data_IF_861805358080
#
_entry.id   IF_861805358080
#
_cell.length_a   1.000
_cell.length_b   1.000
_cell.length_c   1.000
_cell.angle_alpha   90.00
_cell.angle_beta   90.00
_cell.angle_gamma   90.00
#
_symmetry.space_group_name_H-M   'P 1'
#
loop_
_entity.id
_entity.type
_entity.pdbx_description
1 polymer ?
#
# COMPACT_ATOMS: atom_id res chain seq x y z
N UNK A 1 -3.75 -34.31 2.31
CA UNK A 1 -4.19 -33.27 1.26
C UNK A 1 -5.64 -32.82 1.71
N UNK A 2 -4.94 -31.55 2.39
CA UNK A 2 -6.86 -31.25 3.21
C UNK A 2 -7.19 -30.00 1.73
N UNK A 3 -8.48 -29.90 1.65
CA UNK A 3 -9.12 -29.04 0.44
C UNK A 3 -9.14 -27.99 0.98
N UNK A 4 -8.05 -27.09 1.09
CA UNK A 4 -8.16 -25.36 1.31
C UNK A 4 -9.30 -24.75 0.67
N UNK A 5 -10.29 -24.16 1.27
CA UNK A 5 -11.44 -23.37 0.59
C UNK A 5 -10.84 -22.54 -0.88
N UNK A 6 -11.03 -23.04 -1.96
CA UNK A 6 -10.39 -22.36 -3.39
C UNK A 6 -10.81 -20.61 -3.18
N UNK A 7 -11.84 -20.22 -2.72
CA UNK A 7 -12.08 -18.74 -2.86
C UNK A 7 -11.60 -17.79 -2.07
N UNK A 8 -10.34 -18.18 -0.83
CA UNK A 8 -9.86 -16.89 -0.33
C UNK A 8 -8.63 -16.19 -1.48
N UNK A 9 -7.69 -15.17 -1.02
CA UNK A 9 -6.81 -14.98 -2.42
C UNK A 9 -5.54 -14.89 -1.02
N UNK A 10 -6.09 -15.47 0.33
CA UNK A 10 -4.73 -15.93 1.40
C UNK A 10 -4.46 -16.66 1.27
N UNK A 11 -3.60 -17.28 1.49
CA UNK A 11 -3.03 -19.28 1.79
C UNK A 11 -1.98 -19.05 2.98
N UNK A 12 -3.13 -19.58 3.80
CA UNK A 12 -1.76 -19.63 5.34
C UNK A 12 -0.95 -20.68 5.22
N UNK A 13 0.59 -20.69 5.55
CA UNK A 13 1.69 -21.82 6.00
C UNK A 13 1.24 -22.52 6.34
N UNK A 14 1.01 -22.45 7.87
CA UNK A 14 0.50 -23.63 8.79
C UNK A 14 -0.68 -23.41 9.10
N UNK A 15 -0.83 -22.67 10.74
CA UNK A 15 -2.03 -22.40 11.70
C UNK A 15 -2.70 -21.40 10.63
N UNK A 16 -4.21 -21.63 11.17
CA UNK A 16 -4.95 -20.37 10.44
C UNK A 16 -4.63 -18.99 11.47
N UNK A 17 -4.52 -18.27 10.86
CA UNK A 17 -3.65 -16.86 11.77
C UNK A 17 -5.20 -15.98 12.04
N UNK A 18 -5.33 -15.36 13.22
CA UNK A 18 -6.18 -14.51 13.66
C UNK A 18 -5.83 -12.77 13.49
N UNK A 19 -6.12 -12.01 12.21
CA UNK A 19 -5.79 -10.84 11.82
C UNK A 19 -7.15 -9.80 12.69
N UNK A 20 -8.24 -10.07 13.52
CA UNK A 20 -8.96 -9.70 14.29
C UNK A 20 -8.72 -8.28 14.91
N UNK A 21 -9.05 -6.89 14.46
CA UNK A 21 -8.52 -6.00 14.66
C UNK A 21 -6.66 -5.33 14.62
N UNK A 22 -6.00 -6.26 13.51
CA UNK A 22 -5.03 -6.09 14.00
C UNK A 22 -4.98 -4.63 12.59
N UNK A 23 -4.03 -4.13 12.00
CA UNK A 23 -3.40 -2.99 11.29
C UNK A 23 -2.88 -3.80 10.17
N UNK A 24 -3.19 -3.79 9.00
CA UNK A 24 -2.32 -4.42 7.63
C UNK A 24 -1.79 -3.11 7.33
N UNK A 25 -0.63 -2.97 6.87
CA UNK A 25 0.52 -2.88 6.05
C UNK A 25 0.64 -3.08 4.43
N UNK A 26 0.36 -2.46 3.77
CA UNK A 26 -0.44 -3.04 2.37
C UNK A 26 0.70 -1.74 1.07
N UNK A 27 1.94 -2.49 0.36
CA UNK A 27 2.66 -1.40 -0.22
C UNK A 27 1.72 -1.68 -1.49
N UNK A 28 1.38 -0.38 -2.03
CA UNK A 28 1.16 -0.58 -3.63
C UNK A 28 3.08 -0.34 -4.35
N UNK A 29 2.53 -0.96 -5.33
CA UNK A 29 4.13 -1.20 -6.21
C UNK A 29 4.02 0.46 -6.98
N UNK A 30 4.21 1.61 -6.63
CA UNK A 30 4.81 2.68 -7.61
C UNK A 30 6.23 3.36 -7.33
N UNK A 31 6.74 4.47 -7.80
CA UNK A 31 7.53 4.87 -8.34
C UNK A 31 8.96 5.28 -7.36
N UNK A 32 10.24 4.24 -7.85
CA UNK A 32 11.35 4.55 -6.93
C UNK A 32 11.57 3.18 -6.21
N UNK A 33 10.31 1.98 -6.48
CA UNK A 33 10.09 1.13 -5.00
C UNK A 33 9.74 1.51 -3.29
N UNK A 34 9.73 2.66 -3.38
CA UNK A 34 9.49 3.14 -1.78
C UNK A 34 9.36 2.33 -0.95
N UNK A 35 7.47 1.79 -1.46
CA UNK A 35 6.32 1.06 -0.49
C UNK A 35 7.20 -0.19 -0.23
N UNK A 36 7.78 -0.75 -1.52
CA UNK A 36 8.78 -2.17 -0.95
C UNK A 36 9.83 -2.00 -0.11
N UNK A 37 10.31 -1.11 0.02
CA UNK A 37 11.40 -0.68 0.33
C UNK A 37 11.24 -0.74 2.13
N UNK A 38 10.44 -0.07 2.21
CA UNK A 38 9.89 0.35 3.69
C UNK A 38 9.40 -0.85 3.92
N UNK A 39 8.39 -1.80 3.58
CA UNK A 39 7.97 -3.13 3.72
C UNK A 39 9.12 -3.92 4.15
N UNK A 40 10.15 -3.78 3.30
CA UNK A 40 11.75 -5.16 3.68
C UNK A 40 11.96 -4.27 4.89
N UNK A 41 12.25 -2.73 5.35
CA UNK A 41 12.83 -2.42 6.69
C UNK A 41 11.73 -2.93 7.82
N UNK A 42 10.72 -2.85 7.88
CA UNK A 42 10.06 -3.01 8.73
C UNK A 42 10.00 -4.79 9.29
N UNK A 43 10.25 -5.69 8.44
CA UNK A 43 10.19 -6.73 8.40
C UNK A 43 11.44 -6.91 8.62
N UNK A 44 12.73 -6.65 8.36
CA UNK A 44 14.11 -6.74 9.26
C UNK A 44 13.81 -5.84 10.47
N UNK A 45 13.25 -4.85 10.69
CA UNK A 45 13.29 -4.54 12.52
C UNK A 45 12.37 -5.15 12.84
N UNK A 46 11.57 -5.62 12.73
CA UNK A 46 10.39 -6.23 13.71
C UNK A 46 10.56 -7.69 13.52
N UNK A 47 10.90 -8.28 13.04
CA UNK A 47 11.25 -9.63 12.40
C UNK A 47 9.98 -10.51 12.75
N UNK A 48 9.17 -9.73 11.84
CA UNK A 48 7.42 -10.16 12.23
C UNK A 48 7.15 -11.74 11.56
N UNK A 49 6.59 -13.14 11.91
CA UNK A 49 6.35 -14.31 11.45
C UNK A 49 6.19 -14.01 10.21
N UNK A 50 6.04 -15.04 9.42
CA UNK A 50 6.01 -15.40 7.65
C UNK A 50 4.46 -16.38 8.51
N UNK A 51 3.53 -15.77 7.81
CA UNK A 51 2.02 -16.41 8.03
C UNK A 51 1.68 -17.34 7.04
N UNK A 52 2.08 -16.80 5.82
CA UNK A 52 1.31 -17.06 4.22
C UNK A 52 1.50 -15.95 3.28
N UNK A 53 0.97 -16.60 2.05
CA UNK A 53 1.28 -15.65 0.91
C UNK A 53 -0.07 -15.40 0.70
N UNK A 54 -0.10 -14.41 -0.64
CA UNK A 54 -1.41 -13.96 -1.34
C UNK A 54 -1.03 -14.72 -2.65
N UNK A 55 -2.39 -15.25 -3.30
CA UNK A 55 -2.13 -16.47 -4.59
C UNK A 55 -3.18 -16.11 -5.55
N UNK A 56 -2.60 -15.12 -6.22
CA UNK A 56 -3.57 -14.72 -7.22
C UNK A 56 -3.63 -14.46 -8.97
N UNK A 57 -4.15 -14.83 -9.80
CA UNK A 57 -3.77 -15.07 -11.67
C UNK A 57 -3.62 -13.15 -11.74
N UNK A 58 -4.07 -12.53 -11.07
CA UNK A 58 -3.28 -10.85 -11.19
C UNK A 58 -2.05 -10.74 -10.80
N UNK A 59 -1.30 -11.17 -9.95
CA UNK A 59 0.16 -11.74 -9.32
C UNK A 59 0.70 -12.09 -10.69
N UNK A 60 1.87 -11.57 -10.99
CA UNK A 60 2.98 -12.50 -11.38
C UNK A 60 3.85 -13.11 -10.70
N UNK A 61 4.12 -14.62 -11.11
CA UNK A 61 4.37 -16.09 -10.19
C UNK A 61 5.99 -15.46 -10.28
N UNK A 62 6.42 -15.15 -8.62
CA UNK A 62 7.70 -15.48 -8.25
C UNK A 62 7.98 -16.04 -7.44
N UNK A 63 9.08 -16.92 -6.85
CA UNK A 63 9.39 -18.01 -6.68
C UNK A 63 11.08 -18.01 -6.10
N UNK A 64 11.81 -17.53 -4.53
CA UNK A 64 13.22 -17.54 -4.37
C UNK A 64 13.22 -17.65 -3.18
N UNK A 65 14.54 -17.64 -2.76
CA UNK A 65 15.30 -18.10 -1.38
C UNK A 65 14.63 -16.86 -0.45
N UNK A 66 14.77 -17.06 1.28
CA UNK A 66 13.96 -16.80 2.00
C UNK A 66 15.15 -15.46 1.80
N UNK A 67 14.53 -13.83 1.73
CA UNK A 67 14.46 -12.69 1.80
C UNK A 67 15.35 -12.08 3.08
N UNK A 68 14.88 -13.10 4.29
CA UNK A 68 15.16 -12.13 5.90
C UNK A 68 15.84 -13.11 6.71
N UNK A 69 16.09 -14.23 6.12
CA UNK A 69 17.18 -15.45 7.07
C UNK A 69 18.04 -16.08 6.21
N UNK A 70 19.36 -16.10 6.83
CA UNK A 70 20.32 -17.11 6.05
C UNK A 70 19.91 -18.54 6.20
N UNK A 71 19.16 -19.23 7.33
CA UNK A 71 18.46 -20.13 8.06
C UNK A 71 18.17 -21.29 6.65
N UNK A 72 17.24 -20.84 5.90
CA UNK A 72 16.85 -20.90 4.64
C UNK A 72 15.49 -21.87 4.97
N UNK A 73 14.51 -21.60 5.96
CA UNK A 73 13.28 -22.34 6.09
C UNK A 73 11.80 -21.74 5.61
N UNK A 74 12.59 -20.62 5.06
CA UNK A 74 10.56 -20.07 4.11
C UNK A 74 11.97 -20.01 2.83
N UNK A 75 10.80 -20.00 1.59
CA UNK A 75 10.94 -19.02 0.34
C UNK A 75 10.39 -17.71 0.25
N UNK A 76 10.63 -16.73 -0.32
CA UNK A 76 10.05 -15.90 -0.89
C UNK A 76 9.46 -15.92 -2.09
N UNK A 77 7.92 -15.35 -1.79
CA UNK A 77 6.72 -15.69 -3.01
C UNK A 77 6.26 -14.43 -3.65
N UNK A 78 5.85 -14.38 -5.12
CA UNK A 78 4.62 -13.11 -5.30
C UNK A 78 4.55 -11.82 -4.02
N UNK A 79 3.80 -12.19 -3.31
CA UNK A 79 3.37 -11.49 -1.92
C UNK A 79 3.35 -12.36 -0.92
N UNK A 80 4.25 -12.16 -0.07
CA UNK A 80 4.11 -12.47 1.59
C UNK A 80 3.75 -11.64 2.48
N UNK A 81 2.79 -12.97 3.34
CA UNK A 81 2.51 -11.73 4.83
C UNK A 81 3.37 -12.21 5.44
N UNK A 82 3.28 -11.61 6.36
CA UNK A 82 3.89 -11.25 7.34
C UNK A 82 2.85 -10.89 9.04
N UNK A 83 3.01 -11.25 9.90
CA UNK A 83 2.40 -11.14 11.77
C UNK A 83 3.13 -10.58 12.74
N UNK A 84 3.39 -9.81 13.29
CA UNK A 84 4.00 -8.92 14.58
C UNK A 84 2.88 -9.38 15.31
N UNK A 85 2.57 -9.69 16.25
CA UNK A 85 1.39 -10.44 17.10
C UNK A 85 2.20 -8.96 18.26
N UNK A 86 3.16 -8.81 18.78
CA UNK A 86 3.57 -7.13 19.74
C UNK A 86 2.83 -6.27 19.46
N UNK A 87 2.61 -6.05 18.07
CA UNK A 87 2.47 -4.73 17.74
C UNK A 87 1.13 -4.75 17.05
N UNK A 88 0.16 -5.85 16.61
CA UNK A 88 -0.61 -5.97 16.07
C UNK A 88 -0.60 -5.53 14.82
N UNK A 89 0.39 -5.99 13.77
CA UNK A 89 0.50 -6.02 12.44
C UNK A 89 0.36 -6.67 11.46
N UNK A 90 -0.46 -6.64 10.70
CA UNK A 90 -0.07 -7.93 9.30
C UNK A 90 0.78 -6.72 8.37
N UNK A 91 1.90 -7.35 7.91
CA UNK A 91 2.50 -6.47 6.76
C UNK A 91 2.81 -7.49 5.48
N UNK A 92 1.97 -7.21 3.99
CA UNK A 92 1.96 -7.70 3.12
C UNK A 92 3.50 -7.20 2.31
N UNK A 93 4.36 -7.77 2.13
CA UNK A 93 5.06 -7.62 1.02
C UNK A 93 5.06 -8.00 -0.25
N UNK A 94 5.38 -6.98 -0.99
CA UNK A 94 4.94 -7.54 -2.16
C UNK A 94 5.96 -7.17 -3.76
N UNK A 95 6.76 -8.89 -3.53
CA UNK A 95 7.72 -8.04 -5.00
C UNK A 95 7.34 -8.31 -6.07
N UNK A 96 6.32 -8.60 -6.67
CA UNK A 96 5.44 -8.84 -7.93
C UNK A 96 4.83 -7.59 -8.33
N UNK A 97 4.86 -7.36 -9.53
CA UNK A 97 4.01 -6.29 -9.29
C UNK A 97 2.32 -6.81 -10.02
N UNK A 98 1.28 -6.32 -9.59
CA UNK A 98 -0.05 -6.78 -10.23
C UNK A 98 0.01 -6.55 -11.94
N UNK A 99 -0.88 -7.46 -12.87
CA UNK A 99 -1.00 -7.14 -13.85
C UNK A 99 -2.06 -5.82 -14.37
N UNK A 100 -1.34 -4.88 -15.01
CA UNK A 100 -2.32 -3.78 -15.27
C UNK A 100 -3.46 -3.99 -15.56
N UNK A 101 -4.12 -4.60 -16.46
CA UNK A 101 -5.39 -5.31 -16.32
C UNK A 101 -6.11 -5.28 -15.68
N UNK A 102 -6.05 -6.09 -14.34
CA UNK A 102 -5.86 -7.20 -13.36
C UNK A 102 -5.99 -6.42 -12.38
N UNK A 103 -5.89 -5.26 -11.90
CA UNK A 103 -5.82 -4.51 -10.71
C UNK A 103 -6.89 -4.08 -10.30
N UNK A 104 -7.98 -4.15 -10.44
CA UNK A 104 -9.31 -3.66 -9.60
C UNK A 104 -9.98 -5.33 -9.53
N UNK A 105 -9.66 -6.22 -10.36
CA UNK A 105 -9.77 -7.26 -9.63
C UNK A 105 -9.45 -7.95 -8.56
N UNK A 106 -7.95 -7.27 -8.67
CA UNK A 106 -6.43 -7.66 -7.24
C UNK A 106 -6.90 -7.06 -6.39
N UNK A 107 -7.81 -5.54 -6.16
CA UNK A 107 -8.15 -4.50 -5.12
C UNK A 107 -9.15 -5.32 -4.20
N UNK A 108 -10.56 -5.56 -5.62
CA UNK A 108 -11.45 -6.69 -4.69
C UNK A 108 -11.20 -7.70 -4.25
N UNK A 109 -10.85 -8.57 -4.38
CA UNK A 109 -9.82 -10.10 -3.87
C UNK A 109 -9.16 -9.45 -2.63
N UNK A 110 -8.08 -8.45 -2.60
CA UNK A 110 -7.84 -8.14 -1.68
C UNK A 110 -8.51 -7.63 -0.48
N UNK A 111 -9.81 -6.84 -0.69
CA UNK A 111 -10.63 -6.36 -0.10
C UNK A 111 -11.58 -7.11 1.04
N UNK A 112 -12.10 -7.97 -0.05
CA UNK A 112 -12.58 -9.51 0.15
C UNK A 112 -12.10 -10.01 1.28
N UNK A 113 -10.60 -10.23 1.19
CA UNK A 113 -9.90 -11.08 2.45
C UNK A 113 -9.74 -10.22 3.73
N UNK A 114 -9.86 -8.89 3.17
CA UNK A 114 -9.45 -8.12 4.54
C UNK A 114 -10.78 -7.64 5.16
N UNK A 115 -12.08 -7.69 4.41
CA UNK A 115 -13.07 -8.24 5.56
C UNK A 115 -13.20 -8.84 6.13
N UNK A 116 -12.90 -10.26 5.70
CA UNK A 116 -13.31 -11.80 5.70
C UNK A 116 -12.33 -12.08 7.34
N UNK A 117 -10.96 -11.59 7.16
CA UNK A 117 -10.44 -11.54 7.93
C UNK A 117 -10.25 -10.54 9.46
N UNK A 118 -11.37 -9.47 9.46
CA UNK A 118 -11.84 -8.62 10.33
C UNK A 118 -10.56 -7.66 10.84
N UNK A 119 -9.78 -7.01 9.54
CA UNK A 119 -8.75 -6.08 9.77
C UNK A 119 -9.64 -4.91 10.43
N UNK A 120 -8.65 -3.85 11.27
CA UNK A 120 -9.56 -2.81 12.11
C UNK A 120 -8.78 -1.71 11.32
N UNK A 121 -7.48 -1.78 10.65
CA UNK A 121 -7.50 -0.71 9.85
C UNK A 121 -6.57 -1.03 8.75
N UNK A 122 -6.23 -0.47 7.68
CA UNK A 122 -5.61 -0.64 6.48
C UNK A 122 -4.28 0.78 6.36
N UNK A 123 -3.14 0.35 6.42
CA UNK A 123 -2.57 1.38 6.07
C UNK A 123 -1.78 1.31 4.39
N UNK A 124 -2.02 1.79 3.39
CA UNK A 124 -1.78 1.88 1.99
C UNK A 124 -0.38 2.64 1.92
N UNK A 125 0.45 2.21 1.55
CA UNK A 125 1.92 2.45 1.24
C UNK A 125 1.90 3.30 0.12
N UNK A 126 1.99 4.42 -0.68
CA UNK A 126 2.66 4.49 -1.94
C UNK A 126 3.55 5.82 -2.34
N UNK A 127 3.94 5.96 -3.73
CA UNK A 127 5.25 7.15 -4.02
C UNK A 127 4.47 8.16 -5.21
N UNK A 128 4.68 9.23 -5.19
CA UNK A 128 3.93 10.31 -6.33
C UNK A 128 5.51 10.70 -6.62
N UNK A 129 5.63 10.94 -8.06
CA UNK A 129 6.61 12.15 -8.53
C UNK A 129 5.50 13.45 -8.14
N UNK A 130 6.54 14.11 -7.70
CA UNK A 130 6.27 15.84 -7.38
C UNK A 130 5.85 16.50 -8.85
N UNK A 131 6.49 16.01 -9.85
CA UNK A 131 6.36 16.63 -11.15
C UNK A 131 4.83 16.95 -11.98
N UNK A 132 4.01 15.52 -11.64
CA UNK A 132 2.63 14.83 -12.09
C UNK A 132 1.46 15.38 -10.98
N UNK A 133 1.82 15.94 -9.73
CA UNK A 133 0.83 15.90 -8.80
C UNK A 133 0.91 17.61 -8.95
N UNK A 134 1.00 18.43 -9.67
CA UNK A 134 0.72 20.31 -10.47
C UNK A 134 0.76 20.60 -8.85
N UNK A 135 1.77 20.71 -7.77
CA UNK A 135 2.32 20.88 -6.40
C UNK A 135 3.04 20.90 -6.33
N UNK A 136 3.52 22.43 -6.59
CA UNK A 136 4.96 22.68 -6.25
C UNK A 136 5.30 23.21 -5.04
N UNK A 137 4.78 22.12 -3.81
CA UNK A 137 4.85 22.35 -2.71
C UNK A 137 5.75 20.81 -2.40
N UNK A 138 5.50 20.22 -3.33
CA UNK A 138 6.29 18.20 -3.25
C UNK A 138 7.35 18.61 -3.29
N UNK A 139 7.97 19.81 -4.48
CA UNK A 139 9.20 20.33 -4.50
C UNK A 139 10.33 20.70 -3.46
N UNK A 140 9.17 21.74 -2.53
CA UNK A 140 9.52 22.86 -1.80
C UNK A 140 10.05 22.31 -0.22
N UNK A 141 9.35 21.30 -0.15
CA UNK A 141 9.65 20.13 0.87
C UNK A 141 9.73 19.07 1.21
N UNK A 142 10.31 18.42 -0.03
CA UNK A 142 11.01 17.21 -0.01
C UNK A 142 11.07 15.99 1.34
N UNK A 143 10.90 16.62 2.21
CA UNK A 143 11.25 15.60 3.41
C UNK A 143 10.18 15.47 3.92
N UNK A 144 8.41 16.11 3.81
CA UNK A 144 7.61 15.63 4.36
C UNK A 144 6.77 14.44 3.96
N UNK A 145 6.35 13.97 5.04
CA UNK A 145 5.19 12.53 4.45
C UNK A 145 3.81 12.91 4.06
N UNK A 146 3.22 12.71 3.18
CA UNK A 146 1.60 13.15 2.84
C UNK A 146 0.92 11.97 3.39
N UNK A 147 -0.07 11.97 3.71
CA UNK A 147 -1.48 11.50 4.00
C UNK A 147 -2.77 11.63 3.33
N UNK A 148 -3.77 10.64 3.09
CA UNK A 148 -4.58 10.83 3.22
C UNK A 148 -6.04 9.57 3.71
N UNK A 149 -6.64 9.80 4.78
CA UNK A 149 -8.02 9.23 4.86
C UNK A 149 -8.64 9.24 4.29
N UNK A 150 -9.82 7.81 3.97
CA UNK A 150 -10.94 7.66 3.50
C UNK A 150 -11.81 8.16 4.86
N UNK A 151 -13.22 8.20 4.50
CA UNK A 151 -14.46 8.92 5.22
C UNK A 151 -14.57 7.96 6.30
N UNK A 152 -13.55 6.63 6.80
CA UNK A 152 -13.73 5.78 7.66
C UNK A 152 -12.57 6.00 8.69
N UNK A 153 -12.16 6.42 8.54
CA UNK A 153 -10.34 6.35 9.28
C UNK A 153 -10.68 8.09 9.97
N UNK A 154 -10.22 8.52 11.06
CA UNK A 154 -10.64 9.30 12.37
C UNK A 154 -9.30 9.64 12.82
N UNK A 155 -7.93 8.46 12.53
CA UNK A 155 -6.75 8.95 13.03
C UNK A 155 -5.76 10.10 12.29
N UNK A 156 -6.23 10.65 11.23
CA UNK A 156 -5.12 11.85 10.46
C UNK A 156 -5.49 13.10 11.41
N UNK A 157 -6.09 13.04 12.30
CA UNK A 157 -5.54 14.28 13.04
C UNK A 157 -4.50 14.07 14.21
N UNK A 158 -3.97 12.75 14.13
CA UNK A 158 -2.89 13.05 15.05
C UNK A 158 -1.43 13.13 14.41
N UNK A 159 -1.65 12.90 12.71
CA UNK A 159 -0.74 13.02 12.04
C UNK A 159 0.48 14.16 12.08
N UNK A 160 -0.57 15.71 12.08
CA UNK A 160 -0.26 16.93 12.47
C UNK A 160 1.02 16.72 13.22
N UNK A 161 1.01 16.44 14.17
CA UNK A 161 2.35 15.70 15.34
C UNK A 161 3.53 15.96 15.04
N UNK A 162 3.23 14.58 14.00
CA UNK A 162 4.66 14.44 13.52
C UNK A 162 5.32 15.23 12.21
N UNK A 163 4.41 16.02 12.34
CA UNK A 163 4.90 17.47 10.68
C UNK A 163 4.57 16.40 9.38
N UNK A 164 3.61 16.01 9.74
CA UNK A 164 3.29 15.30 8.03
C UNK A 164 1.96 16.37 7.67
N UNK A 165 1.69 16.31 6.55
CA UNK A 165 0.59 17.23 5.56
C UNK A 165 -0.60 16.11 5.03
N UNK A 166 -1.53 16.92 4.62
CA UNK A 166 -2.32 16.20 4.58
C UNK A 166 -2.40 16.26 3.38
N UNK A 167 -2.89 15.41 2.11
CA UNK A 167 -3.02 15.45 0.68
C UNK A 167 -3.62 16.59 0.32
N UNK A 168 -3.61 17.28 -0.53
CA UNK A 168 -4.41 17.83 -1.52
C UNK A 168 -4.39 17.97 -2.47
N UNK A 169 -5.95 17.75 -3.01
CA UNK A 169 -6.45 17.60 -4.28
C UNK A 169 -5.49 18.56 -5.18
N UNK A 170 -5.31 17.70 -6.81
CA UNK A 170 -4.71 19.09 -7.63
C UNK A 170 -5.76 20.21 -8.26
N UNK A 171 -7.47 19.82 -7.79
CA UNK A 171 -8.11 20.78 -8.04
C UNK A 171 -8.17 21.92 -7.18
N UNK A 172 -7.10 22.06 -5.78
CA UNK A 172 -6.95 22.83 -5.48
C UNK A 172 -5.82 24.12 -6.03
N UNK A 173 -5.20 23.57 -6.63
CA UNK A 173 -3.88 23.94 -7.34
C UNK A 173 -4.39 24.53 -8.60
N UNK A 174 -5.02 24.54 -9.11
CA UNK A 174 -5.75 24.72 -10.83
C UNK A 174 -7.28 25.14 -10.88
N UNK A 175 -7.50 26.53 -10.38
CA UNK A 175 -8.89 27.56 -10.16
C UNK A 175 -9.36 27.89 -11.79
N UNK A 176 -8.60 27.10 -12.61
CA UNK A 176 -8.89 27.74 -13.99
C UNK A 176 -9.82 26.74 -14.54
N UNK A 177 -9.32 25.07 -14.23
CA UNK A 177 -10.46 24.33 -14.87
C UNK A 177 -12.02 24.63 -14.39
N UNK A 178 -12.66 23.80 -15.58
CA UNK A 178 -14.03 23.79 -15.49
C UNK A 178 -14.64 22.88 -14.29
N UNK A 179 -15.74 23.44 -13.59
CA UNK A 179 -16.60 22.77 -12.27
C UNK A 179 -16.83 21.18 -12.52
N UNK A 180 -16.80 21.01 -13.92
CA UNK A 180 -17.03 19.28 -13.99
C UNK A 180 -15.89 18.80 -13.89
N UNK A 181 -14.66 19.56 -14.24
CA UNK A 181 -13.46 18.89 -14.45
C UNK A 181 -13.07 19.12 -12.93
N UNK A 182 -13.02 19.58 -12.32
CA UNK A 182 -12.82 19.92 -10.96
C UNK A 182 -13.39 19.05 -9.91
N UNK A 183 -14.49 18.21 -10.05
CA UNK A 183 -15.32 17.23 -9.48
C UNK A 183 -15.03 16.08 -9.54
N UNK A 184 -14.19 16.36 -11.00
CA UNK A 184 -13.63 14.85 -11.10
C UNK A 184 -11.98 14.70 -10.79
N UNK A 185 -11.27 15.64 -10.11
CA UNK A 185 -9.73 15.67 -9.25
C UNK A 185 -10.37 15.28 -7.99
N UNK A 186 -11.81 16.33 -7.91
CA UNK A 186 -11.35 16.07 -6.21
C UNK A 186 -12.17 14.83 -5.75
N UNK A 187 -12.39 14.28 -7.17
CA UNK A 187 -12.84 12.17 -6.57
C UNK A 187 -11.97 11.83 -6.96
N UNK A 188 -10.76 12.27 -7.39
CA UNK A 188 -9.16 12.01 -7.26
C UNK A 188 -8.81 12.12 -6.24
N UNK A 189 -9.29 11.51 -4.62
CA UNK A 189 -8.64 11.72 -3.47
C UNK A 189 -7.17 11.49 -3.32
N UNK A 190 -6.72 10.69 -4.05
CA UNK A 190 -5.62 9.88 -4.26
C UNK A 190 -4.64 10.43 -5.20
N UNK A 191 -3.40 10.83 -5.79
CA UNK A 191 -2.32 10.41 -6.71
C UNK A 191 -1.83 9.15 -6.52
N UNK A 192 -1.65 9.01 -7.83
CA UNK A 192 -1.13 7.64 -8.33
C UNK A 192 -2.37 6.75 -9.01
N UNK A 193 -1.90 6.63 -10.50
CA UNK A 193 -2.87 5.61 -11.09
C UNK A 193 -2.47 3.96 -11.01
N UNK A 194 -3.47 3.22 -11.35
CA UNK A 194 -3.37 1.91 -11.21
C UNK A 194 -3.48 1.24 -9.99
N UNK A 195 -2.75 0.54 -9.13
CA UNK A 195 -3.06 -0.56 -7.79
C UNK A 195 -3.51 0.22 -6.57
N UNK A 196 -3.00 1.31 -6.07
CA UNK A 196 -3.38 2.77 -5.29
C UNK A 196 -4.72 3.04 -5.04
N UNK A 197 -5.23 3.17 -6.40
CA UNK A 197 -6.12 3.85 -6.85
C UNK A 197 -7.04 2.78 -6.55
N UNK A 198 -6.95 1.43 -7.18
CA UNK A 198 -7.88 0.46 -6.93
C UNK A 198 -8.27 0.04 -5.96
N UNK A 199 -7.31 -0.23 -5.25
CA UNK A 199 -7.66 0.04 -3.56
C UNK A 199 -8.04 0.85 -2.40
N UNK A 200 -7.68 1.94 -2.75
CA UNK A 200 -8.51 2.99 -2.52
C UNK A 200 -10.01 3.01 -2.57
N UNK A 201 -10.65 3.46 -3.95
CA UNK A 201 -11.95 3.06 -4.43
C UNK A 201 -12.67 1.83 -4.11
N UNK A 202 -12.17 0.53 -3.91
CA UNK A 202 -12.12 -0.81 -3.30
C UNK A 202 -12.68 -0.66 -1.81
N UNK A 203 -11.80 0.02 -1.20
CA UNK A 203 -11.61 -0.02 0.27
C UNK A 203 -13.03 1.00 1.18
N UNK A 204 -12.83 2.24 0.06
CA UNK A 204 -14.34 3.34 0.10
C UNK A 204 -15.68 2.16 -0.11
N UNK A 205 -15.84 1.44 -1.29
CA UNK A 205 -17.04 0.81 -1.38
C UNK A 205 -17.29 -0.05 -0.74
N UNK A 206 -16.67 -1.17 0.33
CA UNK A 206 -16.18 -1.68 1.29
C UNK A 206 -16.34 -1.03 3.03
N UNK A 207 -16.47 0.08 3.12
CA UNK A 207 -15.83 0.72 4.29
C UNK A 207 -15.27 0.29 5.09
N UNK A 208 -14.31 0.14 4.47
CA UNK A 208 -12.89 -0.32 5.45
C UNK A 208 -12.15 0.79 5.70
N UNK A 209 -11.54 1.12 6.79
CA UNK A 209 -11.05 2.12 7.39
C UNK A 209 -9.34 2.09 6.94
N UNK A 210 -9.34 2.88 6.02
CA UNK A 210 -8.27 3.02 5.33
C UNK A 210 -7.09 4.35 5.20
N UNK A 211 -6.29 4.59 5.81
CA UNK A 211 -5.51 5.91 4.98
C UNK A 211 -3.96 5.27 4.17
N UNK A 212 -3.85 6.34 3.64
CA UNK A 212 -2.96 5.73 2.40
C UNK A 212 -1.79 7.47 2.92
N UNK A 213 -0.27 6.50 2.75
CA UNK A 213 0.61 6.97 2.99
C UNK A 213 1.56 8.08 1.65
N UNK A 214 1.55 9.16 1.09
CA UNK A 214 2.24 9.28 0.22
C UNK A 214 3.69 10.02 0.04
N UNK A 215 4.94 9.28 0.01
CA UNK A 215 6.44 10.03 -0.27
C UNK A 215 5.96 10.79 -1.29
N UNK A 216 6.37 11.71 -1.24
CA UNK A 216 6.71 12.67 -2.82
C UNK A 216 8.42 12.74 -2.54
N UNK A 217 8.70 12.46 -4.13
CA UNK A 217 10.09 12.80 -4.77
C UNK A 217 10.20 14.54 -4.71
N UNK A 218 11.35 14.75 -3.76
CA UNK A 218 12.19 15.97 -4.21
C UNK A 218 13.10 16.08 -4.52
N UNK A 219 13.90 14.69 -4.84
CA UNK A 219 15.32 14.91 -5.27
C UNK A 219 15.00 14.75 -6.32
N UNK A 220 15.77 15.51 -7.24
CA UNK A 220 16.17 15.37 -8.64
C UNK A 220 17.54 14.42 -8.69
N UNK A 221 17.16 13.18 -8.85
CA UNK A 221 19.07 12.23 -9.09
C UNK A 221 19.31 13.20 -10.23
N UNK A 222 20.46 14.27 -10.03
CA UNK A 222 20.98 14.58 -11.08
C UNK A 222 22.39 13.25 -11.61
N UNK A 223 22.04 12.68 -12.14
CA UNK A 223 22.72 12.00 -12.96
C UNK A 223 24.29 12.24 -14.04
N UNK A 224 24.34 14.11 -14.08
CA UNK A 224 25.13 14.51 -14.77
C UNK A 224 26.48 14.71 -14.46
N UNK A 225 26.59 14.08 -12.95
CA UNK A 225 27.93 13.54 -12.42
C UNK A 225 28.41 12.06 -12.81
N UNK A 226 27.66 11.31 -13.19
CA UNK A 226 28.72 9.92 -14.21
C UNK A 226 28.48 9.94 -15.82
N UNK A 227 29.11 10.85 -15.82
CA UNK A 227 30.06 10.20 -17.23
C UNK A 227 31.32 11.30 -17.69
#
# INVERSE_FOLDING_TARGET
MQQQSCNSIFVHCDDVPDFSGYTLVLPAVSIGNVPQLTVDLLISTLAPKRVGFLHDRALLPVFGCDAYSESGHNSTTSADVYMCEEKQLAIIQQRSPAIKSQRRHLADRMTEWITAANFGSVVLLTSSDANNSGDNTMLANSASLRYVGNQHQDITNNFAQFGWQPWAPVSSSAPYLMAEERARLEKQRVTGGGLTRSLYDACEEKTIPLVTLVSGRGAQWDFKGFV
#
